data_IF_815036033124
#
_entry.id   IF_815036033124
#
_cell.length_a   1.000
_cell.length_b   1.000
_cell.length_c   1.000
_cell.angle_alpha   90.00
_cell.angle_beta   90.00
_cell.angle_gamma   90.00
#
_symmetry.space_group_name_H-M   'P 1'
#
loop_
_entity.id
_entity.type
_entity.pdbx_description
1 polymer ?
#
# COMPACT_ATOMS: atom_id res chain seq x y z
N UNK A 1 -30.02 -8.81 14.96
CA UNK A 1 -29.04 -8.55 14.67
C UNK A 1 -28.41 -9.65 13.73
N UNK A 2 -28.58 -9.84 12.16
CA UNK A 2 -28.75 -10.41 11.51
C UNK A 2 -27.70 -10.13 10.49
N UNK A 3 -27.17 -10.92 9.65
CA UNK A 3 -25.72 -10.80 8.76
C UNK A 3 -26.16 -10.42 7.29
N UNK A 4 -26.10 -9.45 6.46
CA UNK A 4 -26.25 -8.76 5.37
C UNK A 4 -26.48 -10.49 4.62
N UNK A 5 -25.95 -10.97 4.74
CA UNK A 5 -26.18 -11.67 3.39
C UNK A 5 -26.06 -13.59 3.88
N UNK A 6 -26.95 -13.36 4.95
CA UNK A 6 -27.81 -14.27 5.67
C UNK A 6 -26.66 -15.98 6.08
N UNK A 7 -25.56 -15.03 6.41
CA UNK A 7 -24.27 -16.19 7.07
C UNK A 7 -25.19 -17.08 7.99
N UNK A 8 -25.08 -18.46 8.21
CA UNK A 8 -25.65 -19.09 9.79
C UNK A 8 -24.39 -19.73 9.98
N UNK A 9 -24.10 -19.65 11.27
CA UNK A 9 -22.83 -19.96 12.21
C UNK A 9 -23.03 -21.37 12.53
N UNK A 10 -23.04 -22.37 11.68
CA UNK A 10 -22.85 -23.60 11.86
C UNK A 10 -21.93 -24.00 13.93
N UNK A 11 -20.89 -23.36 13.48
CA UNK A 11 -20.02 -23.55 14.90
C UNK A 11 -19.42 -22.77 15.13
N UNK A 12 -18.96 -22.72 16.74
CA UNK A 12 -17.87 -21.08 17.15
C UNK A 12 -18.92 -19.92 17.12
N UNK A 13 -18.03 -19.05 17.44
CA UNK A 13 -18.51 -17.85 16.55
C UNK A 13 -18.11 -16.70 18.82
N UNK A 14 -19.02 -15.64 18.63
CA UNK A 14 -18.91 -14.54 19.79
C UNK A 14 -19.38 -13.46 19.52
N UNK A 15 -20.27 -13.16 20.88
CA UNK A 15 -20.62 -11.79 20.85
C UNK A 15 -19.77 -10.52 22.04
N UNK A 16 -19.51 -9.63 21.39
CA UNK A 16 -18.73 -8.51 22.10
C UNK A 16 -19.91 -7.07 22.45
N UNK A 17 -19.84 -6.75 23.42
CA UNK A 17 -20.49 -5.02 23.55
C UNK A 17 -19.44 -4.32 23.89
N UNK A 18 -19.21 -3.35 22.81
CA UNK A 18 -17.94 -2.57 22.85
C UNK A 18 -18.84 -1.36 24.01
N UNK A 19 -17.46 -0.66 24.69
CA UNK A 19 -17.58 0.81 25.31
C UNK A 19 -19.03 1.56 24.50
N UNK A 20 -18.28 2.06 23.50
CA UNK A 20 -19.78 2.62 21.97
C UNK A 20 -20.97 1.92 22.12
N UNK A 21 -21.50 1.26 23.16
CA UNK A 21 -23.00 0.80 23.19
C UNK A 21 -23.04 -0.45 21.40
N UNK A 22 -21.86 -0.19 20.80
CA UNK A 22 -21.74 -1.21 19.02
C UNK A 22 -21.81 -3.06 19.78
N UNK A 23 -22.56 -3.77 18.94
CA UNK A 23 -22.07 -5.01 19.22
C UNK A 23 -21.53 -5.62 18.02
N UNK A 24 -20.17 -6.22 18.25
CA UNK A 24 -19.24 -7.21 17.56
C UNK A 24 -19.75 -8.86 17.29
N UNK A 25 -20.16 -8.96 16.37
CA UNK A 25 -20.57 -10.27 15.99
C UNK A 25 -19.27 -11.08 15.30
N UNK A 26 -18.88 -11.98 16.23
CA UNK A 26 -17.86 -12.61 15.37
C UNK A 26 -18.66 -14.14 14.68
N UNK A 27 -18.91 -14.56 13.53
CA UNK A 27 -19.40 -15.76 12.70
C UNK A 27 -18.89 -16.83 12.78
N UNK A 28 -18.04 -17.39 13.38
CA UNK A 28 -17.01 -18.11 13.46
C UNK A 28 -17.01 -19.04 12.45
N UNK A 29 -18.01 -20.10 12.10
CA UNK A 29 -16.98 -21.12 11.20
C UNK A 29 -17.55 -20.31 10.03
N UNK A 30 -18.05 -19.69 9.76
CA UNK A 30 -18.72 -18.76 8.74
C UNK A 30 -17.10 -17.18 8.34
N UNK A 31 -15.78 -17.63 8.69
CA UNK A 31 -14.83 -16.20 8.45
C UNK A 31 -15.28 -14.82 8.27
N UNK A 32 -16.83 -14.83 9.20
CA UNK A 32 -16.57 -13.26 8.89
C UNK A 32 -16.99 -12.98 10.61
N UNK A 33 -16.87 -11.56 10.47
CA UNK A 33 -17.59 -10.89 11.58
C UNK A 33 -18.08 -9.22 11.40
N UNK A 34 -19.07 -8.54 11.96
CA UNK A 34 -19.95 -7.78 11.72
C UNK A 34 -20.03 -6.70 12.73
N UNK A 35 -19.72 -5.53 12.90
CA UNK A 35 -20.10 -4.49 13.87
C UNK A 35 -21.58 -3.65 13.53
N UNK A 36 -21.90 -3.68 14.55
CA UNK A 36 -23.58 -3.39 14.88
C UNK A 36 -23.66 -2.13 15.56
N UNK A 37 -24.35 -0.85 15.37
CA UNK A 37 -24.58 0.25 16.19
C UNK A 37 -25.66 -0.64 17.22
N UNK A 38 -25.50 0.28 18.11
CA UNK A 38 -26.74 0.07 19.55
C UNK A 38 -28.30 -0.04 18.90
N UNK A 39 -28.33 0.50 17.98
CA UNK A 39 -30.02 0.24 16.99
C UNK A 39 -30.20 -0.67 15.70
N UNK A 40 -29.02 -1.27 15.73
CA UNK A 40 -28.94 -2.82 15.01
C UNK A 40 -28.39 -2.72 13.57
N UNK A 41 -28.10 -1.32 13.05
CA UNK A 41 -27.72 -0.99 12.09
C UNK A 41 -25.91 -1.53 11.62
N UNK A 42 -25.73 -1.67 10.25
CA UNK A 42 -24.74 -2.69 10.46
C UNK A 42 -23.35 -0.92 9.83
N UNK A 43 -22.68 -1.14 10.81
CA UNK A 43 -21.54 -0.34 11.19
C UNK A 43 -20.17 -0.74 10.00
N UNK A 44 -19.95 -2.15 10.60
CA UNK A 44 -18.78 -2.74 9.57
C UNK A 44 -19.17 -3.87 9.41
N UNK A 45 -18.72 -4.69 7.96
CA UNK A 45 -18.88 -5.90 7.36
C UNK A 45 -17.97 -6.45 6.91
N UNK A 46 -17.46 -7.58 7.36
CA UNK A 46 -15.77 -8.20 7.25
C UNK A 46 -15.69 -10.09 6.83
N UNK A 47 -15.67 -10.00 5.43
CA UNK A 47 -15.17 -11.40 5.60
C UNK A 47 -13.81 -11.78 5.17
N UNK A 48 -13.33 -12.38 5.31
CA UNK A 48 -11.67 -12.89 5.48
C UNK A 48 -11.34 -13.96 4.79
N UNK A 49 -12.44 -14.20 4.40
CA UNK A 49 -12.04 -15.70 3.02
C UNK A 49 -12.62 -15.03 1.91
N UNK A 50 -12.43 -16.19 1.34
CA UNK A 50 -13.37 -16.16 -0.52
C UNK A 50 -14.57 -16.16 -0.49
N UNK A 51 -15.58 -16.14 -0.49
CA UNK A 51 -17.50 -16.19 -0.34
C UNK A 51 -17.86 -17.42 -0.85
N UNK A 52 -17.13 -18.00 -1.73
CA UNK A 52 -17.78 -19.12 -2.56
C UNK A 52 -17.05 -20.30 -0.99
N UNK A 53 -16.67 -20.10 -0.23
CA UNK A 53 -16.22 -21.03 0.50
C UNK A 53 -16.86 -20.82 2.48
N UNK A 54 -17.35 -19.47 2.45
CA UNK A 54 -17.78 -19.29 3.87
C UNK A 54 -18.47 -20.24 4.32
N UNK A 55 -19.21 -21.48 3.73
CA UNK A 55 -20.42 -22.28 4.78
C UNK A 55 -19.88 -23.77 4.18
N UNK A 56 -18.58 -23.74 3.83
CA UNK A 56 -17.80 -25.14 3.87
C UNK A 56 -16.43 -25.14 5.04
N UNK A 57 -16.16 -24.25 5.63
CA UNK A 57 -14.98 -24.38 6.51
C UNK A 57 -13.75 -24.68 6.19
N UNK A 58 -13.37 -23.59 5.21
CA UNK A 58 -11.98 -24.19 4.82
C UNK A 58 -11.11 -23.22 5.35
N UNK A 59 -12.04 -21.69 5.41
CA UNK A 59 -11.51 -20.44 6.58
C UNK A 59 -12.57 -20.30 7.50
N UNK A 60 -12.20 -20.21 8.65
CA UNK A 60 -12.87 -20.71 10.01
C UNK A 60 -12.25 -19.76 10.78
N UNK A 61 -13.17 -19.15 11.42
CA UNK A 61 -12.97 -18.17 12.68
C UNK A 61 -13.02 -18.84 13.63
N UNK A 62 -12.70 -19.19 15.24
CA UNK A 62 -12.89 -19.31 16.40
C UNK A 62 -13.81 -18.08 17.41
N UNK A 63 -12.92 -17.00 17.18
CA UNK A 63 -13.39 -15.69 18.14
C UNK A 63 -13.25 -14.71 17.92
N UNK A 64 -13.85 -13.68 17.35
CA UNK A 64 -13.34 -11.93 17.16
C UNK A 64 -13.94 -10.91 18.11
N UNK A 65 -12.58 -10.28 18.41
CA UNK A 65 -12.64 -9.38 19.32
C UNK A 65 -12.06 -8.25 19.11
N UNK A 66 -12.62 -7.02 19.51
CA UNK A 66 -12.16 -5.54 19.25
C UNK A 66 -11.77 -5.14 20.57
N UNK A 67 -10.51 -4.56 20.26
CA UNK A 67 -9.56 -3.63 21.33
C UNK A 67 -8.79 -2.62 20.84
N UNK A 68 -9.08 -1.86 21.46
CA UNK A 68 -7.68 -0.08 21.46
C UNK A 68 -6.65 -1.35 21.60
N UNK A 69 -5.72 -0.48 20.24
CA UNK A 69 -4.51 -0.73 20.51
C UNK A 69 -3.76 0.29 20.23
N UNK A 70 -2.95 0.53 21.03
CA UNK A 70 -1.52 1.27 20.40
C UNK A 70 -0.34 0.42 19.89
N UNK A 71 0.14 0.39 19.11
CA UNK A 71 0.98 0.03 17.97
C UNK A 71 2.45 0.98 17.90
N UNK A 72 3.89 0.77 18.59
CA UNK A 72 4.84 1.67 18.75
C UNK A 72 5.82 0.73 17.93
N UNK A 73 5.96 0.09 16.61
CA UNK A 73 6.99 -0.88 15.59
C UNK A 73 8.26 -0.37 16.41
N UNK A 74 9.32 -1.30 16.49
CA UNK A 74 10.85 -1.28 17.07
C UNK A 74 11.34 -1.13 15.23
N UNK A 75 10.40 -1.36 14.28
CA UNK A 75 11.22 -0.50 12.78
C UNK A 75 11.34 0.64 12.55
N UNK A 76 11.68 1.34 11.24
CA UNK A 76 12.06 2.53 10.83
C UNK A 76 10.94 2.45 10.18
N UNK A 77 10.32 3.84 9.54
CA UNK A 77 8.97 3.72 8.03
C UNK A 77 9.60 3.03 6.69
N UNK A 78 8.86 2.20 6.18
CA UNK A 78 8.73 2.17 5.08
C UNK A 78 8.81 3.15 3.66
N UNK A 79 9.84 3.52 3.03
CA UNK A 79 9.38 4.24 1.62
C UNK A 79 10.12 3.74 0.59
N UNK A 80 8.75 4.11 -0.60
CA UNK A 80 8.96 4.08 -1.71
C UNK A 80 9.08 4.98 -2.39
N UNK A 81 10.20 5.64 -3.51
CA UNK A 81 10.59 7.13 -4.10
C UNK A 81 10.24 6.99 -5.88
N UNK A 82 9.83 8.11 -5.93
CA UNK A 82 9.35 8.39 -7.75
C UNK A 82 10.54 9.74 -7.87
N UNK A 83 10.57 10.07 -9.13
CA UNK A 83 10.94 11.66 -8.86
C UNK A 83 10.15 12.77 -8.75
N UNK A 84 8.58 12.37 -8.72
CA UNK A 84 8.03 13.19 -8.11
C UNK A 84 7.26 13.50 -6.67
N UNK A 85 7.15 12.02 -6.05
CA UNK A 85 6.37 11.81 -5.01
C UNK A 85 7.80 10.50 -4.04
N UNK A 86 6.99 10.89 -2.23
CA UNK A 86 7.91 9.89 -1.43
C UNK A 86 6.43 9.27 -1.20
N UNK A 87 6.27 7.73 -1.19
CA UNK A 87 5.29 6.71 -0.61
C UNK A 87 5.69 6.58 0.60
N UNK A 88 4.80 7.05 1.79
CA UNK A 88 5.46 6.45 3.00
C UNK A 88 3.95 5.43 3.88
N UNK A 89 5.04 4.00 4.26
CA UNK A 89 4.05 3.70 5.32
C UNK A 89 4.67 2.79 6.75
N UNK A 90 4.31 2.56 7.87
CA UNK A 90 4.49 2.34 8.69
C UNK A 90 3.73 1.02 9.71
N UNK A 91 4.23 -0.14 9.27
CA UNK A 91 3.44 -0.94 9.44
C UNK A 91 3.47 -0.96 10.98
N UNK A 92 1.93 -1.17 11.59
CA UNK A 92 1.73 -0.96 13.03
C UNK A 92 1.75 -0.05 13.74
N UNK A 93 2.52 1.08 13.53
CA UNK A 93 2.23 2.34 14.03
C UNK A 93 0.91 2.86 13.83
N UNK A 94 0.31 3.20 15.12
CA UNK A 94 -1.20 3.71 15.20
C UNK A 94 -1.46 5.00 15.83
N UNK A 95 0.23 5.62 16.42
CA UNK A 95 0.16 6.95 16.42
C UNK A 95 0.20 8.60 15.51
N UNK A 96 1.14 7.99 14.50
CA UNK A 96 1.41 8.23 13.27
C UNK A 96 -0.05 9.93 12.83
N UNK A 97 0.44 10.75 13.48
CA UNK A 97 -0.37 12.03 12.98
C UNK A 97 -0.54 12.71 11.15
N UNK A 98 1.06 13.03 11.55
CA UNK A 98 1.21 13.22 10.03
C UNK A 98 2.93 12.94 10.39
N UNK A 99 3.09 13.45 8.76
CA UNK A 99 4.61 13.01 8.47
C UNK A 99 5.39 14.13 7.90
N UNK A 100 6.98 14.39 8.90
CA UNK A 100 7.17 15.87 8.67
C UNK A 100 8.23 15.68 7.15
N UNK A 101 8.66 15.87 6.15
CA UNK A 101 9.77 15.96 4.92
C UNK A 101 10.89 16.91 5.87
N UNK A 102 12.21 16.64 5.88
CA UNK A 102 13.40 16.77 6.55
C UNK A 102 13.88 17.16 5.16
N UNK A 103 14.20 18.12 4.43
CA UNK A 103 15.78 18.45 3.57
C UNK A 103 17.02 18.64 4.34
N UNK A 104 17.99 17.67 3.51
CA UNK A 104 19.53 18.35 4.02
C UNK A 104 19.67 19.78 3.68
N UNK A 105 20.60 20.19 4.43
CA UNK A 105 21.48 21.57 3.88
C UNK A 105 22.44 21.72 3.19
N UNK A 106 22.82 20.60 2.76
CA UNK A 106 23.86 20.77 1.89
C UNK A 106 25.24 20.97 2.24
N UNK A 107 25.49 21.21 3.31
CA UNK A 107 26.28 21.95 4.15
C UNK A 107 27.73 21.22 4.36
N UNK A 108 27.97 19.94 5.35
CA UNK A 108 28.69 19.19 5.52
C UNK A 108 28.00 17.81 5.86
N UNK A 109 28.79 16.27 5.26
CA UNK A 109 28.19 15.31 5.15
C UNK A 109 28.42 14.85 6.51
N UNK A 110 29.39 14.87 7.17
CA UNK A 110 30.12 14.54 8.81
C UNK A 110 29.23 14.75 9.69
N UNK A 111 28.60 16.42 9.29
CA UNK A 111 27.38 16.51 10.54
C UNK A 111 26.04 16.93 9.43
N UNK A 112 25.40 16.19 9.04
CA UNK A 112 24.38 16.39 8.33
C UNK A 112 22.91 16.94 9.60
N UNK A 113 23.00 18.21 9.08
CA UNK A 113 21.61 19.08 9.66
C UNK A 113 20.02 18.97 8.53
N UNK A 114 19.29 18.99 9.15
CA UNK A 114 18.36 18.42 8.43
C UNK A 114 17.04 19.93 8.54
N UNK A 115 16.40 20.64 7.86
CA UNK A 115 15.78 21.68 8.03
C UNK A 115 14.04 21.32 7.39
N UNK A 116 13.15 21.00 8.49
CA UNK A 116 11.87 21.00 7.78
C UNK A 116 11.29 21.50 7.00
N UNK A 117 10.77 21.27 5.73
CA UNK A 117 10.39 22.04 4.06
C UNK A 117 8.94 21.51 4.25
N UNK A 118 8.27 20.28 4.81
CA UNK A 118 7.24 20.37 4.55
C UNK A 118 6.50 19.27 5.69
N UNK A 119 5.05 18.67 5.62
CA UNK A 119 4.36 18.43 6.83
C UNK A 119 2.94 18.48 6.17
N UNK A 120 2.77 16.99 5.69
CA UNK A 120 1.49 16.69 5.53
C UNK A 120 0.72 15.44 6.49
N UNK A 121 -0.59 15.48 6.70
CA UNK A 121 -1.24 14.69 7.00
C UNK A 121 -1.07 13.51 6.62
N UNK A 122 -1.20 12.22 7.93
CA UNK A 122 -1.80 11.02 7.96
C UNK A 122 -2.60 10.71 6.93
N UNK A 123 -3.18 9.84 5.69
CA UNK A 123 -4.07 9.63 4.90
C UNK A 123 -4.48 8.22 5.01
N UNK A 124 -3.53 7.54 5.18
CA UNK A 124 -4.20 5.94 5.31
C UNK A 124 -3.07 5.23 5.65
N UNK A 125 -3.18 3.84 4.95
CA UNK A 125 -2.15 3.02 5.67
C UNK A 125 -0.54 3.36 4.94
N UNK A 126 -0.97 3.78 3.35
CA UNK A 126 0.14 4.61 3.00
C UNK A 126 0.10 6.30 2.87
N UNK A 127 0.85 6.66 2.70
CA UNK A 127 0.89 8.62 1.96
C UNK A 127 1.56 8.84 1.36
N UNK A 128 1.33 8.99 -0.08
CA UNK A 128 1.75 10.32 -0.87
C UNK A 128 1.89 11.65 -0.51
N UNK A 129 3.90 11.91 -0.79
CA UNK A 129 4.25 13.18 -0.49
C UNK A 129 4.28 13.78 -1.65
N UNK A 130 4.20 14.21 -1.92
CA UNK A 130 4.81 14.91 -3.22
C UNK A 130 5.70 15.79 -2.91
N UNK A 131 7.05 15.68 -3.21
CA UNK A 131 8.34 16.78 -3.19
C UNK A 131 8.69 17.54 -3.89
N UNK A 132 8.29 18.86 -3.50
CA UNK A 132 8.42 20.22 -3.69
C UNK A 132 10.07 20.29 -4.41
N UNK A 133 10.35 21.31 -4.70
CA UNK A 133 11.65 22.25 -4.89
C UNK A 133 13.09 22.00 -4.11
N UNK A 134 12.16 22.37 -2.65
CA UNK A 134 12.89 22.43 -1.36
C UNK A 134 13.43 20.92 -0.96
N UNK A 135 13.20 20.09 -1.56
CA UNK A 135 13.88 18.74 -1.67
C UNK A 135 14.55 18.66 -2.82
N UNK A 136 16.18 19.47 -2.43
CA UNK A 136 17.15 18.78 -3.64
C UNK A 136 17.36 17.22 -3.85
N UNK A 137 18.32 17.32 -2.70
CA UNK A 137 18.97 15.79 -3.43
C UNK A 137 18.79 14.82 -1.99
N UNK A 138 19.00 15.16 -0.92
CA UNK A 138 19.10 13.80 -0.07
C UNK A 138 17.85 14.81 1.21
N UNK A 139 17.00 13.80 1.74
CA UNK A 139 16.00 13.98 2.95
C UNK A 139 15.67 12.93 3.32
N UNK A 140 14.95 13.44 4.56
CA UNK A 140 14.22 11.93 5.80
C UNK A 140 12.99 12.43 5.54
N UNK A 141 12.03 11.84 6.13
CA UNK A 141 10.58 12.04 6.80
C UNK A 141 10.36 11.38 8.09
N UNK A 142 10.32 12.04 9.15
CA UNK A 142 9.77 11.77 10.12
C UNK A 142 8.06 11.67 10.61
N UNK A 143 8.07 10.61 11.04
CA UNK A 143 6.34 10.65 11.67
C UNK A 143 6.33 11.40 12.96
N UNK A 144 5.04 12.08 13.43
CA UNK A 144 4.88 13.43 14.08
C UNK A 144 3.66 12.33 14.68
N UNK A 145 3.52 12.31 15.71
CA UNK A 145 2.28 12.12 16.79
C UNK A 145 1.10 13.62 16.66
N UNK A 146 -0.19 13.37 17.33
CA UNK A 146 -1.01 14.66 17.09
C UNK A 146 -0.62 15.47 18.26
N UNK A 147 0.35 14.88 19.23
CA UNK A 147 0.81 16.34 20.51
C UNK A 147 2.06 16.87 19.22
N UNK A 148 2.17 16.89 18.48
CA UNK A 148 3.69 17.22 17.70
C UNK A 148 5.12 16.34 18.12
N UNK A 149 5.17 15.54 18.45
CA UNK A 149 5.96 14.37 19.40
C UNK A 149 6.34 13.65 18.49
N UNK A 150 7.99 13.50 17.71
CA UNK A 150 7.72 12.36 16.89
C UNK A 150 8.66 11.00 17.37
N UNK A 151 7.63 10.09 16.55
CA UNK A 151 7.78 9.11 16.89
C UNK A 151 8.67 7.65 15.97
N UNK A 152 9.20 8.21 14.97
CA UNK A 152 10.46 7.99 14.21
C UNK A 152 10.80 8.76 13.06
N UNK A 153 11.89 7.90 12.55
CA UNK A 153 12.45 8.63 11.42
C UNK A 153 12.63 7.59 10.43
N UNK A 154 12.72 8.23 9.19
CA UNK A 154 13.54 7.00 7.70
C UNK A 154 14.51 7.01 7.97
N UNK A 155 15.62 6.02 7.32
CA UNK A 155 16.67 6.46 6.48
C UNK A 155 16.67 7.53 5.83
N UNK A 156 18.03 7.90 5.74
CA UNK A 156 18.53 8.71 4.67
C UNK A 156 17.88 8.44 3.45
N UNK A 157 17.43 9.33 2.79
CA UNK A 157 16.26 9.45 1.34
C UNK A 157 17.16 10.13 -0.02
N UNK A 158 17.34 9.51 -1.33
CA UNK A 158 17.86 10.24 -1.76
C UNK A 158 16.89 10.76 -3.08
N UNK A 159 16.43 12.04 -3.77
CA UNK A 159 15.49 12.03 -4.82
C UNK A 159 15.97 11.00 -6.00
N UNK A 160 14.84 10.72 -6.77
CA UNK A 160 15.58 10.33 -8.02
C UNK A 160 15.60 11.69 -9.17
N UNK A 161 16.39 11.55 -9.99
CA UNK A 161 16.09 12.14 -10.98
C UNK A 161 14.83 12.43 -12.15
N UNK A 162 14.61 13.53 -12.27
CA UNK A 162 13.55 13.69 -12.99
C UNK A 162 13.48 12.32 -14.12
N UNK A 163 12.83 11.83 -15.16
CA UNK A 163 12.82 10.80 -16.16
C UNK A 163 13.05 12.00 -17.28
N UNK A 164 13.41 12.23 -17.76
CA UNK A 164 14.01 12.33 -18.83
C UNK A 164 13.22 11.95 -19.48
N UNK A 165 11.71 12.28 -20.08
CA UNK A 165 10.81 11.84 -21.14
C UNK A 165 11.36 11.37 -22.61
N UNK A 166 12.33 10.58 -22.36
CA UNK A 166 12.66 9.77 -23.75
C UNK A 166 11.75 8.58 -24.01
N UNK A 167 10.73 9.14 -24.08
CA UNK A 167 9.80 7.81 -25.08
C UNK A 167 10.86 7.31 -25.88
N UNK A 168 10.80 5.56 -25.98
CA UNK A 168 11.58 5.03 -26.78
C UNK A 168 11.08 5.67 -27.93
N UNK A 169 11.88 6.46 -28.80
CA UNK A 169 11.38 6.66 -30.31
C UNK A 169 11.55 5.52 -31.26
N UNK A 170 11.28 4.16 -31.13
CA UNK A 170 11.34 2.96 -31.81
C UNK A 170 11.21 3.93 -33.33
N UNK A 171 12.80 4.59 -33.87
CA UNK A 171 13.13 5.20 -35.12
C UNK A 171 12.40 4.45 -36.13
N UNK A 172 11.52 5.27 -36.87
CA UNK A 172 10.44 4.17 -38.14
C UNK A 172 11.68 3.32 -38.82
N UNK A 173 13.09 3.38 -38.92
CA UNK A 173 14.01 2.42 -39.75
C UNK A 173 14.21 1.37 -38.80
N UNK A 174 13.87 1.60 -37.51
CA UNK A 174 14.15 0.30 -36.88
C UNK A 174 12.80 -1.05 -37.37
N UNK A 175 11.37 -0.15 -37.18
CA UNK A 175 10.57 -0.99 -37.58
C UNK A 175 10.32 -1.87 -39.19
N UNK A 176 11.35 -0.48 -39.98
CA UNK A 176 11.36 -1.11 -41.11
C UNK A 176 12.13 -2.30 -41.46
N UNK A 177 13.60 -2.22 -40.52
CA UNK A 177 14.42 -3.26 -40.68
C UNK A 177 14.18 -4.72 -40.06
N UNK A 178 13.31 -4.95 -38.65
CA UNK A 178 12.76 -5.66 -38.55
C UNK A 178 11.60 -6.31 -39.57
N UNK A 179 10.89 -5.55 -40.43
CA UNK A 179 9.69 -6.07 -41.29
C UNK A 179 10.47 -6.54 -42.05
N UNK A 180 11.79 -5.99 -42.55
CA UNK A 180 12.81 -6.50 -43.74
C UNK A 180 13.05 -7.66 -43.91
N UNK A 181 13.31 -8.01 -42.30
CA UNK A 181 14.13 -8.95 -41.83
C UNK A 181 13.22 -10.38 -41.59
N UNK A 182 12.01 -9.98 -41.09
CA UNK A 182 10.61 -10.81 -41.42
C UNK A 182 10.20 -11.03 -43.07
N UNK A 183 10.31 -10.89 -43.72
CA UNK A 183 9.86 -10.58 -45.50
C UNK A 183 10.50 -11.93 -45.88
N UNK A 184 11.88 -11.15 -45.93
CA UNK A 184 13.16 -12.24 -45.98
C UNK A 184 13.58 -13.55 -45.66
N UNK A 185 12.95 -14.00 -44.50
CA UNK A 185 13.21 -14.79 -44.06
C UNK A 185 11.77 -15.70 -44.46
N UNK A 186 10.95 -15.07 -44.60
CA UNK A 186 9.41 -15.71 -45.46
C UNK A 186 9.49 -16.29 -46.55
N UNK A 187 10.48 -15.36 -47.82
CA UNK A 187 10.77 -15.79 -49.09
C UNK A 187 11.51 -16.60 -49.21
N UNK A 188 13.16 -16.54 -48.49
CA UNK A 188 13.48 -17.70 -48.06
C UNK A 188 12.69 -18.99 -47.54
N UNK A 189 12.07 -19.10 -46.65
CA UNK A 189 11.23 -20.23 -46.14
C UNK A 189 10.41 -20.74 -47.65
N UNK A 190 9.51 -20.18 -48.35
CA UNK A 190 8.77 -20.55 -49.50
C UNK A 190 9.89 -20.73 -50.21
N UNK A 191 10.72 -20.47 -51.18
CA UNK A 191 11.87 -20.91 -51.92
C UNK A 191 12.32 -22.14 -51.61
N UNK A 192 12.87 -22.87 -50.24
CA UNK A 192 13.15 -23.89 -49.59
C UNK A 192 12.01 -25.30 -49.39
N UNK A 193 10.70 -24.61 -49.65
CA UNK A 193 9.50 -25.57 -49.68
C UNK A 193 9.44 -25.87 -51.20
N UNK A 194 9.37 -25.12 -52.15
CA UNK A 194 9.47 -25.22 -53.59
C UNK A 194 10.41 -25.95 -54.10
N UNK A 195 11.66 -25.86 -53.70
CA UNK A 195 12.83 -26.79 -54.32
C UNK A 195 13.36 -28.05 -53.55
N UNK A 196 12.38 -28.30 -52.72
CA UNK A 196 12.40 -29.09 -52.02
C UNK A 196 11.37 -30.55 -52.65
N UNK A 197 10.71 -30.61 -53.74
CA UNK A 197 9.89 -31.06 -54.51
C UNK A 197 10.71 -32.12 -55.76
#
# INVERSE_FOLDING_TARGET
FDHPHDIMALSQGNVQVLDTGNVLVGWGHSAAFTEFSAEGDIVCNVHFGASAFFTFGRVVSYRVFKFDWVGNPLTIPDTAITPESVFISWNGATKVAEWRVEAWDGEDVRNMTFTAVDQIPRTGFETEIPLTSEVDSFFRVRAIDSNGESLGVTGLLQRLPASSGGSPHISLWALWSILFVILVGLLCGVYFAVHRR
#
